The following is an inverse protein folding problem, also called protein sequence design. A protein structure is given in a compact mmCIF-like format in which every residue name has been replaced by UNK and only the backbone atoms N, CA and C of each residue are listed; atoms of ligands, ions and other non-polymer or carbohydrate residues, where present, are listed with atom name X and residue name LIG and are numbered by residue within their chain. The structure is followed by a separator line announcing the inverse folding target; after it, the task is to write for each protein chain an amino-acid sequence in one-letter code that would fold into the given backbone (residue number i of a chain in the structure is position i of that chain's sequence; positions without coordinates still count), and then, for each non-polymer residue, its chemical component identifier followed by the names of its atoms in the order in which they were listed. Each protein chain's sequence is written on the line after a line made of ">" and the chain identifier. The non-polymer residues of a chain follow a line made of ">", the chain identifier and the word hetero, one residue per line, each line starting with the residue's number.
data_IF_531387573975
#
_entry.id   IF_531387573975
#
_cell.length_a   1.000
_cell.length_b   1.000
_cell.length_c   1.000
_cell.angle_alpha   90.00
_cell.angle_beta   90.00
_cell.angle_gamma   90.00
#
_symmetry.space_group_name_H-M   'P 1'
#
loop_
_entity.id
_entity.type
_entity.pdbx_description
1 polymer ?
#
# COMPACT_ATOMS: atom_id res chain seq x y z
N UNK A 1 -6.98 -6.75 18.01
CA UNK A 1 -7.37 -5.49 16.74
C UNK A 1 -6.02 -6.36 15.76
N UNK A 2 -6.24 -6.59 14.96
CA UNK A 2 -5.05 -7.17 14.06
C UNK A 2 -4.33 -5.54 13.50
N UNK A 3 -2.97 -5.29 13.81
CA UNK A 3 -1.89 -4.25 13.37
C UNK A 3 -1.97 -4.85 12.19
N UNK A 4 -2.74 -4.81 10.59
CA UNK A 4 -2.30 -4.39 9.72
C UNK A 4 -0.68 -4.23 9.38
N UNK A 5 0.61 -4.95 8.81
CA UNK A 5 1.39 -4.51 8.65
C UNK A 5 1.64 -3.10 8.09
N UNK A 6 2.24 -1.81 8.97
CA UNK A 6 2.49 -0.89 8.29
C UNK A 6 3.38 -0.72 7.06
N UNK A 7 2.58 -0.26 5.69
CA UNK A 7 3.23 0.08 4.56
C UNK A 7 4.41 1.44 4.86
N UNK A 8 5.13 0.64 5.16
CA UNK A 8 6.29 2.26 4.96
C UNK A 8 5.88 3.02 4.03
N UNK A 9 5.48 4.52 4.23
CA UNK A 9 5.40 5.23 3.15
C UNK A 9 3.87 5.52 2.12
N UNK A 10 3.35 4.65 3.22
CA UNK A 10 1.57 4.70 2.97
C UNK A 10 1.08 6.62 2.60
N UNK A 11 1.60 7.13 3.55
CA UNK A 11 0.88 8.64 3.85
C UNK A 11 1.41 9.62 2.47
N UNK A 12 2.76 8.92 1.66
CA UNK A 12 2.78 9.58 0.34
C UNK A 12 1.62 9.12 -1.13
N UNK A 13 1.23 7.99 -0.10
CA UNK A 13 0.31 7.47 -1.32
C UNK A 13 -1.05 8.02 -1.48
N UNK A 14 -1.46 8.64 -0.03
CA UNK A 14 -2.94 9.31 0.08
C UNK A 14 -3.10 10.03 -1.12
N UNK A 15 -2.02 11.12 -1.30
CA UNK A 15 -2.60 12.21 -2.60
C UNK A 15 -1.98 11.58 -4.21
N UNK A 16 -1.81 10.30 -3.90
CA UNK A 16 -1.06 9.78 -5.35
C UNK A 16 -1.65 9.51 -6.55
N UNK A 17 -2.11 10.14 -7.78
CA UNK A 17 -2.08 9.78 -9.17
C UNK A 17 -1.90 8.37 -9.15
N UNK A 18 -1.29 7.75 -9.05
CA UNK A 18 -0.65 6.54 -9.49
C UNK A 18 -1.48 5.47 -9.06
N UNK A 19 -1.31 4.21 -9.80
CA UNK A 19 -2.16 2.91 -10.26
C UNK A 19 -1.44 2.55 -9.34
N UNK A 20 -2.06 1.58 -8.35
CA UNK A 20 -1.14 0.36 -8.02
C UNK A 20 -0.05 -0.58 -8.73
N UNK A 21 -0.31 -0.58 -10.24
CA UNK A 21 0.54 -1.48 -10.93
C UNK A 21 1.27 -0.58 -11.25
N UNK A 22 1.32 0.44 -11.48
CA UNK A 22 2.74 1.90 -11.74
C UNK A 22 3.37 1.80 -10.06
N UNK A 23 2.61 1.58 -9.19
CA UNK A 23 3.25 1.70 -7.66
C UNK A 23 4.19 0.35 -7.57
N UNK A 24 3.68 -0.70 -7.65
CA UNK A 24 3.81 -2.10 -7.83
C UNK A 24 5.32 -2.33 -8.80
N UNK A 25 5.09 -1.65 -9.84
CA UNK A 25 6.32 -1.75 -10.93
C UNK A 25 7.46 -1.02 -9.74
N UNK A 26 7.24 0.07 -9.45
CA UNK A 26 8.08 1.22 -9.53
C UNK A 26 8.89 0.19 -8.09
N UNK A 27 8.29 -0.53 -7.33
CA UNK A 27 8.77 -1.44 -5.83
C UNK A 27 9.59 -2.70 -6.51
N UNK A 28 9.12 -2.84 -7.59
CA UNK A 28 10.59 -3.87 -8.24
C UNK A 28 11.64 -3.01 -8.43
N UNK A 29 11.63 -2.02 -9.13
CA UNK A 29 12.83 -1.28 -9.38
C UNK A 29 13.71 -0.80 -8.19
N UNK A 30 13.10 -0.02 -6.84
CA UNK A 30 13.36 0.78 -6.15
C UNK A 30 13.47 0.21 -4.59
N UNK A 31 12.65 -1.05 -4.36
CA UNK A 31 12.82 -2.42 -3.46
C UNK A 31 12.43 -3.60 -3.58
N UNK A 32 12.99 -4.59 -4.22
CA UNK A 32 12.39 -5.58 -4.93
C UNK A 32 12.73 -6.30 -3.85
N UNK A 33 12.93 -6.48 -2.58
CA UNK A 33 13.14 -7.24 -1.13
C UNK A 33 11.62 -7.54 -1.03
N UNK A 34 11.17 -6.01 -1.31
CA UNK A 34 9.35 -5.87 -0.45
C UNK A 34 8.55 -6.00 -1.60
N UNK A 35 8.67 -6.43 -3.21
CA UNK A 35 7.84 -6.56 -3.83
C UNK A 35 7.89 -8.21 -4.09
N UNK A 36 8.81 -9.14 -3.55
CA UNK A 36 9.12 -9.82 -3.59
C UNK A 36 7.84 -10.70 -2.04
N UNK A 37 8.16 -10.05 -0.98
CA UNK A 37 7.65 -9.82 -0.16
C UNK A 37 5.75 -10.25 -0.36
N UNK A 38 5.24 -9.33 -1.29
CA UNK A 38 3.96 -8.75 -1.57
C UNK A 38 3.42 -10.15 -2.57
N UNK A 39 4.22 -10.39 -3.32
CA UNK A 39 4.36 -11.70 -4.09
C UNK A 39 3.93 -12.97 -3.33
N UNK A 40 4.45 -12.83 -2.42
CA UNK A 40 4.47 -14.30 -1.50
C UNK A 40 3.00 -14.23 -0.50
N UNK A 41 2.72 -13.04 0.11
CA UNK A 41 2.08 -12.06 0.98
C UNK A 41 1.17 -12.17 0.18
N UNK A 42 -0.14 -12.94 -0.65
CA UNK A 42 -1.15 -12.05 -1.54
C UNK A 42 -2.24 -11.38 -0.54
N UNK A 43 -2.44 -11.34 0.76
CA UNK A 43 -3.31 -10.90 1.63
C UNK A 43 -2.94 -9.71 1.46
N UNK A 44 -1.75 -9.27 1.85
CA UNK A 44 -0.82 -8.06 1.66
C UNK A 44 -0.61 -7.32 0.52
N UNK A 45 -0.85 -8.06 -0.29
CA UNK A 45 -1.16 -7.42 -1.89
C UNK A 45 -2.34 -7.29 -1.87
N UNK A 46 -3.28 -7.71 -1.88
CA UNK A 46 -4.75 -7.00 -2.01
C UNK A 46 -5.03 -6.16 -1.11
N UNK A 47 -4.91 -5.93 -0.05
CA UNK A 47 -4.64 -5.22 0.96
C UNK A 47 -4.37 -3.69 0.79
N UNK A 48 -3.21 -3.88 -0.14
CA UNK A 48 -2.88 -2.41 -0.82
C UNK A 48 -3.52 -2.32 -2.14
N UNK A 49 -3.99 -3.37 -3.17
CA UNK A 49 -4.75 -2.82 -4.30
C UNK A 49 -6.29 -2.73 -3.74
N UNK A 50 -6.47 -2.72 -2.68
CA UNK A 50 -7.74 -2.10 -2.38
C UNK A 50 -7.65 -0.88 -1.70
N UNK A 51 -6.26 -0.64 -1.25
CA UNK A 51 -6.27 1.01 -0.70
C UNK A 51 -6.02 1.75 -1.47
N UNK A 52 -4.93 0.99 -3.09
CA UNK A 52 -5.74 2.10 -4.20
C UNK A 52 -6.51 2.44 -5.15
N UNK A 53 -7.79 1.56 -4.89
CA UNK A 53 -8.68 1.56 -5.47
C UNK A 53 -9.62 2.95 -4.53
N UNK A 54 -9.64 3.04 -2.99
CA UNK A 54 -10.22 3.86 -2.57
C UNK A 54 -10.16 5.28 -3.21
N UNK A 55 -10.66 6.20 -2.38
CA UNK A 55 -10.53 7.87 -2.83
C UNK A 55 -9.90 8.25 -2.15
N UNK A 56 -9.04 9.37 -2.10
CA UNK A 56 -8.04 9.95 -1.39
C UNK A 56 -7.99 10.00 0.30
N UNK A 57 -9.31 10.18 0.38
CA UNK A 57 -10.06 10.73 1.63
C UNK A 57 -9.97 9.52 2.43
N UNK A 58 -10.75 8.38 1.85
CA UNK A 58 -10.40 6.79 2.51
C UNK A 58 -8.83 6.46 2.76
N UNK A 59 -8.11 6.57 1.66
CA UNK A 59 -6.84 6.04 1.62
C UNK A 59 -6.73 7.04 3.20
N UNK A 60 -6.64 8.18 3.30
CA UNK A 60 -6.12 8.78 4.62
C UNK A 60 -6.83 8.11 5.91
N UNK A 61 -7.96 8.14 5.86
CA UNK A 61 -8.68 7.12 6.81
C UNK A 61 -8.16 5.61 7.29
N UNK A 62 -7.80 5.20 6.05
CA UNK A 62 -6.51 4.01 6.00
C UNK A 62 -5.33 3.97 7.09
N UNK A 63 -4.82 5.20 6.28
CA UNK A 63 -3.61 5.45 6.91
C UNK A 63 -3.68 6.15 8.18
N UNK A 64 -4.64 6.77 9.15
CA UNK A 64 -4.90 7.16 10.26
C UNK A 64 -5.32 6.06 11.02
N UNK A 65 -5.96 4.96 10.56
CA UNK A 65 -6.19 3.89 11.35
C UNK A 65 -4.85 3.03 11.93
N UNK A 66 -4.12 3.36 11.09
CA UNK A 66 -2.57 2.37 11.21
C UNK A 66 -1.79 3.21 12.00
N UNK A 67 -1.83 4.59 12.02
CA UNK A 67 -0.90 5.11 13.42
C UNK A 67 -1.54 5.31 15.03
N UNK A 68 -2.88 4.98 14.98
CA UNK A 68 -3.58 4.86 16.09
C UNK A 68 -4.09 3.15 16.65
#
# INVERSE_FOLDING_TARGET
>A
MRTTPKFPGAQSLVNSTCTFEKYYQALYAQAPAVAWSLDTDLRRRSALEEFFAKTPEERQLTVDSWAA
#
